data_IF_717202020473
#
_entry.id   IF_717202020473
#
_cell.length_a   1.000
_cell.length_b   1.000
_cell.length_c   1.000
_cell.angle_alpha   90.00
_cell.angle_beta   90.00
_cell.angle_gamma   90.00
#
_symmetry.space_group_name_H-M   'P 1'
#
loop_
_entity.id
_entity.type
_entity.pdbx_description
1 polymer ?
#
# COMPACT_ATOMS: atom_id res chain seq x y z
N UNK A 1 55.94 -13.37 65.53
CA UNK A 1 54.18 -13.66 66.20
C UNK A 1 53.92 -12.81 66.13
N UNK A 2 52.55 -12.88 65.35
CA UNK A 2 51.68 -11.58 65.12
C UNK A 2 51.22 -10.19 66.02
N UNK A 3 51.61 -9.67 65.81
CA UNK A 3 50.84 -8.08 66.16
C UNK A 3 49.54 -7.97 64.71
N UNK A 4 48.29 -8.20 65.35
CA UNK A 4 46.97 -7.57 64.86
C UNK A 4 46.93 -6.21 64.46
N UNK A 5 46.34 -6.68 62.85
CA UNK A 5 46.08 -4.68 62.29
C UNK A 5 44.72 -4.67 62.86
N UNK A 6 44.45 -3.52 63.02
CA UNK A 6 43.25 -2.57 63.13
C UNK A 6 43.87 -0.91 62.78
N UNK A 7 43.16 -0.78 61.24
CA UNK A 7 43.29 0.51 60.55
C UNK A 7 42.80 0.20 58.95
N UNK A 8 42.41 0.41 58.75
CA UNK A 8 40.45 1.46 58.25
C UNK A 8 40.55 1.98 56.71
N UNK A 9 39.70 1.48 55.90
CA UNK A 9 39.12 2.68 54.86
C UNK A 9 39.75 2.41 53.39
N UNK A 10 39.34 2.68 52.32
CA UNK A 10 40.17 2.64 50.51
C UNK A 10 39.19 1.77 49.98
N UNK A 11 37.64 2.31 49.98
CA UNK A 11 37.07 2.01 48.94
C UNK A 11 37.85 2.25 47.64
N UNK A 12 38.04 0.87 46.47
CA UNK A 12 38.85 0.98 45.36
C UNK A 12 37.71 1.28 44.48
N UNK A 13 36.60 2.25 44.07
CA UNK A 13 35.65 2.11 43.55
C UNK A 13 36.56 2.75 42.00
N UNK A 14 36.25 1.63 41.02
CA UNK A 14 37.46 1.48 40.37
C UNK A 14 36.45 2.57 39.11
N UNK A 15 36.98 3.49 38.64
CA UNK A 15 35.63 4.58 38.03
C UNK A 15 35.50 3.95 36.59
N UNK A 16 33.86 4.01 36.74
CA UNK A 16 33.60 2.98 35.76
C UNK A 16 34.35 3.46 34.26
N UNK A 17 34.35 2.49 33.29
CA UNK A 17 35.37 2.75 32.25
C UNK A 17 34.82 3.53 31.63
N UNK A 18 35.61 4.61 31.22
CA UNK A 18 34.83 6.51 30.56
C UNK A 18 35.12 5.89 29.16
N UNK A 19 34.28 5.57 28.55
CA UNK A 19 34.01 5.40 26.79
C UNK A 19 34.33 7.13 26.04
N UNK A 20 35.43 6.83 25.32
CA UNK A 20 35.69 7.86 24.69
C UNK A 20 34.62 8.65 23.93
N UNK A 21 34.60 10.11 24.43
CA UNK A 21 33.32 10.70 24.01
C UNK A 21 33.07 10.70 22.69
N UNK A 22 34.46 10.70 21.52
CA UNK A 22 34.53 10.40 20.31
C UNK A 22 33.72 9.44 19.48
N UNK A 23 34.00 8.42 20.05
CA UNK A 23 33.22 7.11 19.72
C UNK A 23 31.69 6.45 19.98
N UNK A 24 31.44 7.58 21.35
CA UNK A 24 30.08 7.68 21.26
C UNK A 24 29.21 8.71 20.02
N UNK A 25 30.32 9.85 20.17
CA UNK A 25 29.43 10.85 19.02
C UNK A 25 29.50 10.02 17.72
N UNK A 26 30.34 8.99 17.32
CA UNK A 26 30.58 8.85 16.06
C UNK A 26 29.52 7.96 15.58
N UNK A 27 29.16 6.92 16.93
CA UNK A 27 28.23 6.15 17.45
C UNK A 27 26.89 6.12 16.78
N UNK A 28 26.54 7.73 17.69
CA UNK A 28 25.28 8.46 17.70
C UNK A 28 25.03 8.98 16.23
N UNK A 29 26.27 9.12 15.45
CA UNK A 29 26.01 9.84 14.08
C UNK A 29 25.60 8.83 13.01
N UNK A 30 26.15 7.62 13.60
CA UNK A 30 25.94 6.10 12.54
C UNK A 30 24.15 6.16 12.64
N UNK A 31 24.10 6.45 13.91
CA UNK A 31 22.84 5.66 14.01
C UNK A 31 21.61 6.69 13.88
N UNK A 32 21.63 8.12 13.35
CA UNK A 32 21.15 9.51 12.85
C UNK A 32 21.04 8.93 11.07
N UNK A 33 22.75 8.66 10.75
CA UNK A 33 22.75 8.55 9.49
C UNK A 33 21.42 7.20 9.21
N UNK A 34 21.73 6.30 9.94
CA UNK A 34 20.60 5.15 9.52
C UNK A 34 19.24 5.17 9.76
N UNK A 35 18.68 6.13 10.42
CA UNK A 35 17.31 6.52 10.34
C UNK A 35 16.96 7.72 9.26
N UNK A 36 18.29 8.42 9.23
CA UNK A 36 17.81 9.36 8.07
C UNK A 36 17.60 8.56 6.49
N UNK A 37 18.66 7.63 6.25
CA UNK A 37 18.57 6.96 5.35
C UNK A 37 17.30 6.24 4.70
N UNK A 38 17.20 5.24 5.89
CA UNK A 38 15.61 4.59 6.35
C UNK A 38 14.43 5.73 5.75
N UNK A 39 14.83 6.77 6.51
CA UNK A 39 13.47 7.73 6.11
C UNK A 39 13.28 8.17 4.66
N UNK A 40 14.80 8.62 4.10
CA UNK A 40 14.74 8.97 2.54
C UNK A 40 14.43 7.20 1.75
N UNK A 41 14.64 6.68 1.79
CA UNK A 41 13.70 5.35 1.40
C UNK A 41 12.48 4.93 1.32
N UNK A 42 11.82 5.37 2.36
CA UNK A 42 10.77 5.41 2.80
C UNK A 42 10.04 6.23 1.81
N UNK A 43 10.30 7.38 1.66
CA UNK A 43 10.10 8.53 0.73
C UNK A 43 9.96 8.16 -0.80
N UNK A 44 10.94 7.84 -1.09
CA UNK A 44 11.14 7.58 -2.56
C UNK A 44 10.48 5.92 -2.90
N UNK A 45 9.81 4.98 -1.69
CA UNK A 45 9.16 4.16 -1.72
C UNK A 45 7.99 4.69 -1.87
N UNK A 46 7.75 5.70 -1.17
CA UNK A 46 6.23 6.29 -1.01
C UNK A 46 5.60 6.79 -2.43
N UNK A 47 6.97 7.62 -3.34
CA UNK A 47 6.59 8.72 -4.85
C UNK A 47 6.58 7.12 -6.07
N UNK A 48 6.92 6.15 -5.57
CA UNK A 48 7.14 5.82 -6.77
C UNK A 48 5.90 4.57 -6.68
N UNK A 49 5.26 4.57 -5.32
CA UNK A 49 4.18 3.76 -5.83
C UNK A 49 2.94 4.60 -5.61
N UNK A 50 2.88 5.63 -6.11
CA UNK A 50 1.97 6.58 -5.80
C UNK A 50 2.25 6.97 -7.79
N UNK A 51 3.32 6.93 -8.39
CA UNK A 51 3.67 7.23 -9.79
C UNK A 51 2.86 5.75 -11.05
N UNK A 52 3.41 4.15 -9.66
CA UNK A 52 2.96 3.25 -10.65
C UNK A 52 1.57 3.01 -10.88
N UNK A 53 0.84 4.03 -10.32
CA UNK A 53 -0.90 3.90 -10.58
C UNK A 53 -1.31 4.91 -11.74
N UNK A 54 -0.72 4.15 -12.89
CA UNK A 54 -0.65 5.33 -13.97
C UNK A 54 -2.43 5.66 -14.42
N UNK A 55 -1.77 6.87 -14.04
CA UNK A 55 -3.55 7.88 -14.25
C UNK A 55 -3.90 7.30 -15.37
N UNK A 56 -3.62 7.12 -16.55
CA UNK A 56 -4.38 6.02 -17.79
C UNK A 56 -5.53 5.04 -17.29
N UNK A 57 -5.13 4.04 -15.98
CA UNK A 57 -6.09 3.14 -15.40
C UNK A 57 -6.98 3.65 -14.75
N UNK A 58 -6.50 4.81 -14.52
CA UNK A 58 -7.71 5.22 -13.15
C UNK A 58 -8.71 6.14 -14.23
N UNK A 59 -8.24 6.35 -14.73
CA UNK A 59 -9.55 7.32 -15.76
C UNK A 59 -10.11 6.43 -16.67
N UNK A 60 -8.88 5.34 -17.23
CA UNK A 60 -9.77 4.13 -18.03
C UNK A 60 -11.21 3.21 -17.07
N UNK A 61 -10.75 3.40 -15.98
CA UNK A 61 -11.84 2.17 -14.99
C UNK A 61 -12.50 3.82 -14.85
N UNK A 62 -12.81 4.69 -14.49
CA UNK A 62 -13.80 5.49 -14.74
C UNK A 62 -15.16 6.05 -15.80
N UNK A 63 -14.17 5.93 -17.32
CA UNK A 63 -14.50 6.11 -18.32
C UNK A 63 -15.17 4.38 -18.66
N UNK A 64 -15.01 3.79 -18.21
CA UNK A 64 -15.33 2.09 -18.48
C UNK A 64 -16.66 2.17 -17.84
N UNK A 65 -16.65 2.13 -17.00
CA UNK A 65 -17.90 2.37 -15.58
C UNK A 65 -19.13 3.42 -15.98
N UNK A 66 -18.51 4.26 -16.47
CA UNK A 66 -19.43 5.69 -17.11
C UNK A 66 -20.15 4.89 -18.08
N UNK A 67 -19.55 4.33 -19.15
CA UNK A 67 -20.05 3.78 -20.52
C UNK A 67 -21.07 2.34 -19.85
N UNK A 68 -20.55 1.36 -19.11
CA UNK A 68 -21.39 0.22 -18.73
C UNK A 68 -22.58 1.04 -18.09
N UNK A 69 -22.71 2.28 -17.54
CA UNK A 69 -24.20 2.86 -16.73
C UNK A 69 -24.65 3.10 -17.61
N UNK A 70 -24.19 3.77 -18.82
CA UNK A 70 -25.37 3.99 -19.65
C UNK A 70 -25.42 3.12 -20.68
N UNK A 71 -24.74 1.94 -21.31
CA UNK A 71 -25.47 0.86 -21.85
C UNK A 71 -26.65 0.17 -20.93
N UNK A 72 -26.13 0.15 -19.52
CA UNK A 72 -27.18 -0.78 -18.48
C UNK A 72 -28.57 0.22 -18.96
N UNK A 73 -28.21 1.38 -18.57
CA UNK A 73 -29.38 2.50 -18.23
C UNK A 73 -30.07 3.05 -19.76
N UNK A 74 -29.29 2.38 -20.89
CA UNK A 74 -29.95 3.36 -22.12
C UNK A 74 -30.51 2.06 -22.89
N UNK A 75 -29.64 1.12 -23.13
CA UNK A 75 -29.78 -0.11 -24.04
C UNK A 75 -30.87 -1.13 -23.59
N UNK A 76 -30.28 -1.46 -22.12
CA UNK A 76 -30.86 -2.56 -21.37
C UNK A 76 -32.42 -1.82 -21.11
N UNK A 77 -32.56 -0.81 -20.82
CA UNK A 77 -33.92 -0.44 -20.35
C UNK A 77 -34.73 -0.14 -21.67
N UNK A 78 -34.35 -0.27 -22.79
CA UNK A 78 -35.26 -0.27 -24.41
C UNK A 78 -35.95 -1.19 -24.26
N UNK A 79 -35.39 -2.79 -23.92
CA UNK A 79 -36.22 -3.61 -23.59
C UNK A 79 -37.14 -4.15 -23.31
N UNK A 80 -37.57 -3.96 -21.61
CA UNK A 80 -38.67 -3.77 -21.25
C UNK A 80 -40.03 -2.19 -22.04
N UNK A 81 -39.33 -1.22 -22.35
CA UNK A 81 -39.84 -0.34 -22.93
C UNK A 81 -40.61 -0.89 -24.64
N UNK A 82 -40.01 -1.49 -25.38
CA UNK A 82 -40.46 -1.67 -26.61
C UNK A 82 -40.93 -3.26 -26.57
N UNK A 83 -41.16 -3.95 -25.42
CA UNK A 83 -42.06 -4.62 -25.00
C UNK A 83 -43.06 -4.87 -24.64
N UNK A 84 -43.89 -3.11 -24.33
CA UNK A 84 -44.79 -3.40 -24.21
C UNK A 84 -45.22 -3.02 -22.48
N UNK A 85 -43.87 -3.25 -21.56
CA UNK A 85 -43.67 -2.46 -19.66
C UNK A 85 -44.44 -4.02 -19.20
N UNK A 86 -44.92 -5.19 -20.09
CA UNK A 86 -45.10 -6.50 -19.51
C UNK A 86 -44.43 -7.23 -18.10
N UNK A 87 -44.69 -7.81 -17.30
CA UNK A 87 -44.46 -8.47 -16.25
C UNK A 87 -43.07 -9.30 -16.44
N UNK A 88 -43.30 -10.04 -17.81
CA UNK A 88 -42.77 -10.82 -18.60
C UNK A 88 -41.71 -10.44 -18.87
N UNK A 89 -41.71 -8.90 -19.79
CA UNK A 89 -40.36 -8.46 -20.30
C UNK A 89 -39.42 -7.73 -18.95
N UNK A 90 -40.02 -7.42 -17.59
CA UNK A 90 -39.47 -6.67 -16.59
C UNK A 90 -38.77 -8.08 -16.26
N UNK A 91 -38.89 -8.91 -15.92
CA UNK A 91 -38.37 -10.52 -15.52
C UNK A 91 -36.87 -10.54 -16.81
N UNK A 92 -37.15 -10.51 -18.03
CA UNK A 92 -36.25 -10.73 -18.88
C UNK A 92 -35.31 -9.75 -18.57
N UNK A 93 -35.55 -8.23 -18.85
CA UNK A 93 -34.27 -7.21 -18.18
C UNK A 93 -34.04 -7.46 -17.11
N UNK A 94 -34.36 -7.89 -15.58
CA UNK A 94 -33.52 -8.52 -15.15
C UNK A 94 -32.50 -9.53 -15.03
N UNK A 95 -33.31 -11.15 -15.84
CA UNK A 95 -31.70 -11.58 -16.11
C UNK A 95 -31.15 -11.36 -17.10
N UNK A 96 -31.03 -10.00 -18.25
CA UNK A 96 -30.41 -10.03 -18.98
C UNK A 96 -29.81 -8.58 -17.89
N UNK A 97 -29.62 -7.90 -17.15
CA UNK A 97 -28.93 -7.13 -16.48
C UNK A 97 -27.85 -7.53 -15.47
N UNK A 98 -28.59 -8.75 -14.69
CA UNK A 98 -27.76 -9.62 -14.26
C UNK A 98 -26.27 -10.26 -14.78
N UNK A 99 -26.89 -10.48 -16.18
CA UNK A 99 -26.05 -11.41 -17.27
C UNK A 99 -25.06 -10.23 -17.49
N UNK A 100 -25.54 -9.22 -17.77
CA UNK A 100 -24.64 -7.76 -18.54
C UNK A 100 -23.99 -7.11 -17.12
N UNK A 101 -24.15 -7.21 -15.91
CA UNK A 101 -23.18 -7.18 -14.64
C UNK A 101 -22.24 -7.87 -14.66
N UNK A 102 -22.49 -9.23 -14.63
CA UNK A 102 -21.68 -10.48 -14.40
C UNK A 102 -20.28 -10.25 -15.94
N UNK A 103 -21.01 -10.11 -17.02
CA UNK A 103 -19.51 -9.64 -17.93
C UNK A 103 -18.62 -8.80 -18.09
N UNK A 104 -19.59 -7.47 -17.27
CA UNK A 104 -18.83 -6.13 -17.39
C UNK A 104 -18.01 -6.53 -16.13
N UNK A 105 -18.30 -7.51 -15.37
CA UNK A 105 -17.68 -7.14 -13.91
C UNK A 105 -15.87 -8.56 -14.75
N UNK A 106 -16.22 -9.10 -15.04
CA UNK A 106 -15.68 -10.25 -15.64
C UNK A 106 -14.53 -9.74 -17.12
N UNK A 107 -14.85 -8.78 -17.50
CA UNK A 107 -14.30 -7.90 -18.90
C UNK A 107 -13.14 -6.89 -17.24
N UNK A 108 -13.60 -6.35 -17.05
CA UNK A 108 -13.52 -5.26 -16.06
C UNK A 108 -12.20 -5.44 -15.35
N UNK A 109 -12.39 -6.89 -14.91
CA UNK A 109 -11.45 -7.38 -14.09
C UNK A 109 -9.89 -8.10 -14.96
N UNK A 110 -10.48 -8.49 -16.21
CA UNK A 110 -9.55 -8.65 -17.54
C UNK A 110 -8.69 -7.41 -18.00
N UNK A 111 -8.82 -6.72 -18.06
CA UNK A 111 -8.74 -5.26 -18.93
C UNK A 111 -8.07 -4.62 -18.11
N UNK A 112 -8.48 -4.33 -16.23
CA UNK A 112 -8.15 -3.38 -14.85
C UNK A 112 -7.31 -4.27 -14.39
N UNK A 113 -6.91 -5.51 -14.58
CA UNK A 113 -6.12 -6.78 -13.50
C UNK A 113 -4.72 -5.97 -14.15
N UNK A 114 -4.66 -4.74 -13.58
CA UNK A 114 -3.20 -3.85 -13.33
C UNK A 114 -2.46 -5.07 -12.73
N UNK A 115 -1.42 -5.56 -13.25
CA UNK A 115 -0.22 -6.35 -12.78
C UNK A 115 0.35 -5.49 -12.01
N UNK A 116 -0.49 -5.26 -10.55
CA UNK A 116 0.39 -4.56 -9.49
C UNK A 116 2.13 -5.54 -9.23
N UNK A 117 2.03 -6.94 -9.71
CA UNK A 117 3.42 -7.38 -10.00
C UNK A 117 4.42 -6.59 -11.11
N UNK A 118 4.22 -6.20 -11.47
CA UNK A 118 5.51 -5.14 -12.46
C UNK A 118 6.18 -4.24 -11.53
N UNK A 119 5.74 -4.39 -10.17
CA UNK A 119 6.39 -2.91 -9.59
C UNK A 119 7.24 -3.89 -8.78
N UNK A 120 8.23 -4.25 -9.34
CA UNK A 120 9.11 -4.70 -8.92
C UNK A 120 10.31 -4.26 -8.38
N UNK A 121 10.59 -4.87 -7.26
CA UNK A 121 10.90 -3.80 -5.89
C UNK A 121 12.50 -4.30 -5.82
N UNK A 122 13.03 -5.36 -6.44
CA UNK A 122 13.68 -6.35 -6.46
C UNK A 122 15.27 -6.22 -6.85
N UNK A 123 15.38 -4.82 -7.39
CA UNK A 123 16.28 -3.83 -8.16
C UNK A 123 17.12 -3.05 -7.67
N UNK A 124 17.68 -4.08 -6.49
CA UNK A 124 19.21 -3.34 -6.09
C UNK A 124 19.39 -2.50 -5.07
#
# INVERSE_FOLDING_TARGET
>A
MAENEADSDGSETTPPPMFDKKEETEAAFWRLKKASDKSREERVKRVLAQEGEGLLTTLGRVVYISTCMLFDGVVLLEVPVSMGRTLAAWSLYVVLLVGAIKLQRDLYEKWFDVDISQMDFDQQ
#
